data_IF_379370663221
#
_entry.id   IF_379370663221
#
_cell.length_a   1.000
_cell.length_b   1.000
_cell.length_c   1.000
_cell.angle_alpha   90.00
_cell.angle_beta   90.00
_cell.angle_gamma   90.00
#
_symmetry.space_group_name_H-M   'P 1'
#
loop_
_entity.id
_entity.type
_entity.pdbx_description
1 polymer ?
#
# COMPACT_ATOMS: atom_id res chain seq x y z
N UNK A 1 -34.66 42.82 -104.06
CA UNK A 1 -35.29 44.08 -103.76
C UNK A 1 -36.45 43.71 -102.50
N UNK A 2 -36.57 44.81 -101.98
CA UNK A 2 -37.32 44.51 -100.46
C UNK A 2 -38.57 44.75 -100.28
N UNK A 3 -39.02 44.69 -98.75
CA UNK A 3 -39.60 46.68 -98.57
C UNK A 3 -39.30 46.59 -97.06
N UNK A 4 -39.71 48.18 -97.26
CA UNK A 4 -39.42 48.36 -95.97
C UNK A 4 -40.03 48.55 -94.66
N UNK A 5 -39.67 49.24 -93.47
CA UNK A 5 -40.02 49.14 -91.92
C UNK A 5 -41.31 49.43 -91.23
N UNK A 6 -41.54 48.98 -90.76
CA UNK A 6 -42.10 50.12 -89.40
C UNK A 6 -41.49 50.00 -88.45
N UNK A 7 -42.23 51.63 -87.89
CA UNK A 7 -40.67 52.15 -86.41
C UNK A 7 -40.81 51.89 -85.14
N UNK A 8 -39.71 52.02 -84.63
CA UNK A 8 -39.54 52.09 -83.32
C UNK A 8 -40.10 53.19 -82.30
N UNK A 9 -41.49 52.44 -81.73
CA UNK A 9 -41.95 53.38 -80.07
C UNK A 9 -41.07 53.98 -79.39
N UNK A 10 -41.27 55.23 -78.82
CA UNK A 10 -40.63 56.00 -78.17
C UNK A 10 -41.57 56.34 -77.31
N UNK A 11 -42.31 56.11 -76.49
CA UNK A 11 -43.00 56.43 -75.62
C UNK A 11 -42.65 57.63 -74.47
N UNK A 12 -42.47 58.81 -74.57
CA UNK A 12 -42.84 59.71 -73.79
C UNK A 12 -43.31 59.47 -72.43
N UNK A 13 -43.13 60.46 -71.16
CA UNK A 13 -43.49 59.91 -69.69
C UNK A 13 -44.78 61.22 -69.78
N UNK A 14 -45.82 61.02 -69.18
CA UNK A 14 -46.58 61.05 -68.23
C UNK A 14 -46.30 61.49 -66.74
N UNK A 15 -45.69 62.48 -66.30
CA UNK A 15 -45.97 62.48 -64.78
C UNK A 15 -47.05 61.70 -64.33
N UNK A 16 -47.00 59.99 -63.76
CA UNK A 16 -47.66 60.16 -62.49
C UNK A 16 -47.71 60.52 -61.11
N UNK A 17 -48.15 61.41 -60.42
CA UNK A 17 -47.95 61.62 -59.16
C UNK A 17 -47.74 60.48 -58.04
N UNK A 18 -47.35 61.13 -57.50
CA UNK A 18 -46.33 59.80 -56.29
C UNK A 18 -47.84 60.63 -55.04
N UNK A 19 -48.68 59.35 -55.16
CA UNK A 19 -49.79 59.13 -53.94
C UNK A 19 -48.94 58.54 -53.30
N UNK A 20 -48.28 58.96 -52.12
CA UNK A 20 -47.86 57.99 -50.89
C UNK A 20 -49.10 57.22 -50.53
N UNK A 21 -49.58 55.83 -50.97
CA UNK A 21 -50.23 54.84 -49.98
C UNK A 21 -49.54 54.37 -49.15
N UNK A 22 -49.35 55.15 -47.59
CA UNK A 22 -49.11 54.54 -46.79
C UNK A 22 -50.64 53.47 -46.02
N UNK A 23 -50.73 52.31 -46.70
CA UNK A 23 -51.49 51.12 -47.00
C UNK A 23 -51.24 50.74 -45.12
N UNK A 24 -52.00 51.62 -44.52
CA UNK A 24 -52.29 51.61 -43.06
C UNK A 24 -51.94 49.75 -42.87
N UNK A 25 -50.91 49.50 -42.14
CA UNK A 25 -50.74 48.32 -41.65
C UNK A 25 -51.65 48.02 -40.34
N UNK A 26 -53.06 47.60 -40.67
CA UNK A 26 -54.70 47.94 -39.45
C UNK A 26 -54.18 46.73 -39.30
N UNK A 27 -53.46 45.82 -39.09
CA UNK A 27 -53.94 44.63 -37.93
C UNK A 27 -52.99 44.28 -37.07
N UNK A 28 -52.52 45.31 -35.77
CA UNK A 28 -51.77 44.67 -34.67
C UNK A 28 -51.96 43.07 -34.42
N UNK A 29 -53.47 42.56 -34.28
CA UNK A 29 -53.46 41.11 -34.02
C UNK A 29 -52.76 39.94 -34.54
N UNK A 30 -52.08 40.47 -35.82
CA UNK A 30 -51.08 39.58 -36.39
C UNK A 30 -49.96 39.76 -35.91
N UNK A 31 -49.42 40.65 -35.46
CA UNK A 31 -47.77 40.70 -34.82
C UNK A 31 -47.95 40.13 -33.70
N UNK A 32 -49.23 40.53 -32.73
CA UNK A 32 -48.92 39.55 -31.33
C UNK A 32 -49.42 38.36 -31.33
N UNK A 33 -49.97 37.86 -32.31
CA UNK A 33 -49.68 36.14 -32.99
C UNK A 33 -48.85 35.69 -33.06
N UNK A 34 -47.82 36.21 -33.72
CA UNK A 34 -46.60 36.20 -34.29
C UNK A 34 -45.56 36.06 -32.92
N UNK A 35 -45.04 37.21 -32.21
CA UNK A 35 -44.96 37.37 -30.66
C UNK A 35 -44.92 35.72 -29.93
N UNK A 36 -46.56 36.02 -29.62
CA UNK A 36 -46.94 34.73 -28.94
C UNK A 36 -46.37 33.25 -29.67
N UNK A 37 -46.25 33.27 -30.87
CA UNK A 37 -45.70 31.69 -31.27
C UNK A 37 -44.13 31.78 -31.20
N UNK A 38 -43.28 32.84 -31.45
CA UNK A 38 -41.86 33.01 -30.70
C UNK A 38 -41.68 32.69 -29.15
N UNK A 39 -42.92 32.90 -28.68
CA UNK A 39 -42.41 33.12 -27.10
C UNK A 39 -42.66 31.70 -26.94
N UNK A 40 -43.56 31.12 -27.18
CA UNK A 40 -44.13 29.24 -26.76
C UNK A 40 -42.95 28.27 -27.60
N UNK A 41 -42.23 28.92 -28.91
CA UNK A 41 -40.77 28.37 -29.53
C UNK A 41 -39.96 28.32 -28.69
N UNK A 42 -39.87 29.74 -28.25
CA UNK A 42 -38.62 29.80 -27.46
C UNK A 42 -38.75 29.31 -25.78
N UNK A 43 -39.84 28.89 -25.06
CA UNK A 43 -40.56 28.58 -24.11
C UNK A 43 -40.00 26.80 -23.84
N UNK A 44 -40.66 26.21 -25.02
CA UNK A 44 -40.81 24.79 -25.64
C UNK A 44 -38.88 24.25 -25.72
N UNK A 45 -37.89 25.35 -26.51
CA UNK A 45 -36.74 24.96 -27.19
C UNK A 45 -35.59 25.06 -25.52
N UNK A 46 -36.05 25.62 -24.34
CA UNK A 46 -35.63 25.76 -23.19
C UNK A 46 -36.51 24.97 -22.56
N UNK A 47 -37.37 24.40 -22.33
CA UNK A 47 -38.24 23.44 -21.71
C UNK A 47 -37.51 22.13 -21.95
N UNK A 48 -37.09 21.84 -23.37
CA UNK A 48 -36.13 20.29 -23.76
C UNK A 48 -34.85 20.87 -23.38
N UNK A 49 -34.29 21.91 -23.36
CA UNK A 49 -32.54 22.21 -22.81
C UNK A 49 -32.32 21.71 -21.53
N UNK A 50 -33.66 22.03 -20.47
CA UNK A 50 -33.85 22.25 -19.36
C UNK A 50 -33.92 20.71 -18.68
N UNK A 51 -34.74 19.94 -19.20
CA UNK A 51 -35.06 18.39 -19.80
C UNK A 51 -34.02 17.75 -20.17
N UNK A 52 -33.70 17.68 -21.10
CA UNK A 52 -32.20 17.22 -21.33
C UNK A 52 -30.86 17.61 -20.65
N UNK A 53 -30.72 19.20 -19.83
CA UNK A 53 -29.63 19.09 -18.83
C UNK A 53 -30.16 18.16 -17.54
N UNK A 54 -31.60 18.30 -16.86
CA UNK A 54 -32.11 17.40 -15.82
C UNK A 54 -31.72 16.37 -15.33
N UNK A 55 -32.29 15.37 -16.80
CA UNK A 55 -32.42 13.93 -17.36
C UNK A 55 -31.33 13.32 -17.21
N UNK A 56 -29.85 13.79 -17.53
CA UNK A 56 -28.49 13.47 -17.27
C UNK A 56 -28.26 12.75 -16.10
N UNK A 57 -28.60 11.09 -16.25
CA UNK A 57 -28.27 10.61 -15.33
C UNK A 57 -27.06 10.95 -14.35
N UNK A 58 -26.62 10.91 -13.25
CA UNK A 58 -25.82 11.29 -12.46
C UNK A 58 -24.54 10.38 -12.66
N UNK A 59 -25.22 9.01 -12.59
CA UNK A 59 -24.62 8.29 -12.95
C UNK A 59 -24.80 7.60 -14.13
N UNK A 60 -22.66 7.14 -14.82
CA UNK A 60 -22.63 6.54 -15.80
C UNK A 60 -21.66 5.45 -15.93
N UNK A 61 -22.28 4.16 -16.50
CA UNK A 61 -21.32 3.12 -16.31
C UNK A 61 -20.00 3.20 -17.32
N UNK A 62 -18.92 2.74 -16.70
CA UNK A 62 -17.79 2.99 -16.87
C UNK A 62 -17.10 1.46 -17.46
N UNK A 63 -17.31 0.35 -16.86
CA UNK A 63 -16.99 -0.68 -17.22
C UNK A 63 -17.84 -2.11 -16.62
N UNK A 64 -18.59 -2.25 -17.06
CA UNK A 64 -19.65 -3.54 -16.91
C UNK A 64 -18.92 -5.08 -16.82
N UNK A 65 -18.90 -5.89 -15.96
CA UNK A 65 -18.70 -7.05 -16.08
C UNK A 65 -20.03 -8.07 -15.79
N UNK A 66 -19.90 -9.37 -15.54
CA UNK A 66 -21.14 -10.21 -15.72
C UNK A 66 -21.84 -9.80 -13.98
N UNK A 67 -20.58 -9.91 -13.25
CA UNK A 67 -21.06 -10.01 -11.51
C UNK A 67 -21.71 -8.91 -11.01
N UNK A 68 -20.74 -8.01 -11.67
CA UNK A 68 -20.56 -6.46 -11.02
C UNK A 68 -20.48 -4.96 -11.60
N UNK A 69 -20.24 -4.01 -11.60
CA UNK A 69 -19.99 -3.48 -12.57
C UNK A 69 -19.45 -1.96 -12.05
N UNK A 70 -18.82 -0.75 -12.97
CA UNK A 70 -18.20 0.01 -12.24
C UNK A 70 -18.89 0.62 -12.76
N UNK A 71 -19.45 2.31 -12.14
CA UNK A 71 -19.88 3.51 -12.41
C UNK A 71 -19.32 4.81 -12.04
N UNK A 72 -19.15 5.53 -12.92
CA UNK A 72 -18.79 6.50 -12.25
C UNK A 72 -19.93 8.01 -11.76
N UNK A 73 -19.87 8.58 -10.59
CA UNK A 73 -21.08 9.52 -10.47
C UNK A 73 -20.24 10.66 -10.58
N UNK A 74 -21.25 11.79 -11.41
CA UNK A 74 -20.63 12.70 -11.96
C UNK A 74 -20.41 13.74 -10.90
N UNK A 75 -21.68 14.12 -10.17
CA UNK A 75 -21.52 15.03 -9.05
C UNK A 75 -20.62 14.55 -7.62
N UNK A 76 -19.96 13.93 -7.68
CA UNK A 76 -19.38 13.62 -6.40
C UNK A 76 -17.75 13.36 -6.91
N UNK A 77 -18.14 13.19 -8.29
CA UNK A 77 -16.24 12.53 -8.84
C UNK A 77 -16.30 11.14 -8.07
N UNK A 78 -17.00 10.43 -7.72
CA UNK A 78 -16.96 9.12 -7.47
C UNK A 78 -16.63 7.83 -8.10
N UNK A 79 -15.93 6.40 -8.15
CA UNK A 79 -16.50 5.36 -8.87
C UNK A 79 -17.02 4.88 -7.69
N UNK A 80 -18.36 4.15 -8.37
CA UNK A 80 -19.03 3.40 -7.43
C UNK A 80 -19.18 1.90 -8.35
N UNK A 81 -19.02 0.98 -7.50
CA UNK A 81 -18.95 -0.63 -8.21
C UNK A 81 -20.59 -1.13 -7.27
N UNK A 82 -20.81 -1.98 -8.14
CA UNK A 82 -22.55 -2.27 -8.33
C UNK A 82 -22.54 -3.51 -8.25
N UNK A 83 -23.38 -4.45 -7.71
CA UNK A 83 -23.76 -5.67 -7.94
C UNK A 83 -24.47 -5.98 -9.26
N UNK A 84 -24.21 -6.85 -9.84
CA UNK A 84 -25.48 -7.00 -10.71
C UNK A 84 -26.54 -8.33 -10.70
N UNK A 85 -27.33 -8.69 -11.13
CA UNK A 85 -28.56 -7.88 -11.84
C UNK A 85 -29.02 -6.80 -11.48
N UNK A 86 -28.83 -7.01 -9.78
CA UNK A 86 -29.85 -5.89 -8.19
C UNK A 86 -29.29 -4.51 -8.35
N UNK A 87 -28.23 -4.41 -8.78
CA UNK A 87 -27.42 -2.89 -8.98
C UNK A 87 -27.45 -2.24 -7.47
N UNK A 88 -27.15 -3.69 -6.60
CA UNK A 88 -26.73 -3.27 -5.21
C UNK A 88 -25.72 -2.57 -4.69
N UNK A 89 -25.25 -1.63 -4.21
CA UNK A 89 -24.08 -0.73 -3.81
C UNK A 89 -23.38 -1.77 -2.98
N UNK A 90 -21.93 -1.57 -3.98
CA UNK A 90 -20.95 -2.51 -3.15
C UNK A 90 -19.64 -1.85 -2.44
N UNK A 91 -19.58 -0.81 -3.20
CA UNK A 91 -18.66 -0.02 -2.53
C UNK A 91 -18.44 1.65 -3.34
N UNK A 92 -18.08 2.31 -2.85
CA UNK A 92 -17.78 4.16 -3.21
C UNK A 92 -16.65 4.10 -3.10
N UNK A 93 -16.15 4.84 -3.99
CA UNK A 93 -14.29 5.19 -4.17
C UNK A 93 -14.29 6.93 -4.28
N UNK A 94 -14.55 7.58 -3.58
CA UNK A 94 -14.28 9.05 -3.84
C UNK A 94 -13.26 9.31 -4.35
N UNK A 95 -11.97 10.01 -5.42
CA UNK A 95 -11.48 10.20 -6.84
C UNK A 95 -11.22 11.83 -6.05
N UNK A 96 -9.42 11.84 -5.32
CA UNK A 96 -8.84 12.69 -5.12
C UNK A 96 -8.44 13.76 -5.69
N UNK A 97 -7.81 12.67 -6.79
CA UNK A 97 -6.71 13.20 -8.19
C UNK A 97 -7.48 13.93 -8.74
N UNK A 98 -8.09 14.13 -8.90
CA UNK A 98 -9.10 15.44 -9.71
C UNK A 98 -10.10 16.31 -9.38
N UNK A 99 -10.25 17.32 -9.71
CA UNK A 99 -11.36 18.41 -9.91
C UNK A 99 -13.00 17.71 -9.88
N UNK A 100 -13.70 17.33 -9.30
CA UNK A 100 -15.20 16.78 -9.24
C UNK A 100 -15.78 17.89 -10.17
N UNK A 101 -15.31 19.46 -10.51
CA UNK A 101 -15.90 20.34 -11.58
C UNK A 101 -15.97 19.77 -12.94
N UNK A 102 -14.75 19.38 -13.16
CA UNK A 102 -14.78 18.71 -14.82
C UNK A 102 -15.68 17.53 -15.06
N UNK A 103 -16.74 17.61 -16.23
CA UNK A 103 -17.32 16.81 -16.84
C UNK A 103 -16.36 15.09 -16.80
N UNK A 104 -16.93 14.71 -16.58
CA UNK A 104 -16.29 12.67 -17.35
C UNK A 104 -17.65 12.15 -17.98
N UNK A 105 -17.28 10.87 -18.75
CA UNK A 105 -16.58 11.30 -20.30
C UNK A 105 -17.39 11.12 -21.53
N UNK A 106 -17.05 12.20 -22.70
CA UNK A 106 -17.01 11.04 -23.82
C UNK A 106 -15.85 10.94 -24.71
N UNK A 107 -15.08 10.36 -24.23
CA UNK A 107 -15.01 8.94 -25.61
C UNK A 107 -13.65 8.35 -24.98
N UNK A 108 -14.37 7.27 -24.43
CA UNK A 108 -13.23 5.86 -24.23
C UNK A 108 -12.30 6.07 -25.42
N UNK A 109 -10.96 6.10 -25.12
CA UNK A 109 -9.96 6.46 -25.59
C UNK A 109 -9.15 4.83 -26.04
N UNK A 110 -9.67 3.46 -25.54
CA UNK A 110 -9.12 2.02 -25.19
C UNK A 110 -10.08 1.35 -25.43
N UNK A 111 -11.43 1.48 -25.22
CA UNK A 111 -12.04 -0.04 -25.85
C UNK A 111 -12.01 -0.48 -26.56
N UNK A 112 -11.22 -1.52 -26.65
CA UNK A 112 -10.94 -2.94 -27.53
C UNK A 112 -11.65 -4.17 -26.51
N UNK A 113 -12.61 -5.00 -27.31
CA UNK A 113 -13.40 -6.04 -26.77
C UNK A 113 -13.96 -5.67 -25.41
N UNK A 114 -14.04 -4.60 -24.84
CA UNK A 114 -14.90 -4.66 -23.63
C UNK A 114 -14.46 -4.71 -22.62
N UNK A 115 -13.06 -5.15 -22.24
CA UNK A 115 -12.50 -5.65 -21.28
C UNK A 115 -11.96 -4.08 -20.57
N UNK A 116 -11.61 -2.93 -21.33
CA UNK A 116 -10.86 -2.23 -20.35
C UNK A 116 -11.37 -0.54 -20.80
N UNK A 117 -11.40 0.19 -20.21
CA UNK A 117 -12.12 1.56 -19.88
C UNK A 117 -10.51 2.75 -20.02
N UNK A 118 -10.53 3.66 -20.93
CA UNK A 118 -9.40 4.63 -20.18
C UNK A 118 -9.97 5.96 -20.42
N UNK A 119 -9.41 7.18 -19.66
CA UNK A 119 -9.45 8.54 -19.76
C UNK A 119 -8.73 9.12 -19.01
N UNK A 120 -8.66 10.61 -20.03
CA UNK A 120 -7.33 11.18 -19.22
C UNK A 120 -8.08 12.46 -18.96
N UNK A 121 -7.69 13.37 -17.94
CA UNK A 121 -8.46 14.50 -17.15
C UNK A 121 -6.96 15.51 -17.63
N UNK A 122 -7.48 17.01 -18.31
CA UNK A 122 -6.36 18.03 -18.57
C UNK A 122 -4.86 17.90 -18.63
N UNK A 123 -4.11 16.92 -18.90
CA UNK A 123 -2.65 16.88 -18.45
C UNK A 123 -2.74 16.60 -16.77
N UNK A 124 -3.33 15.90 -16.60
CA UNK A 124 -3.30 15.76 -14.89
C UNK A 124 -2.89 14.09 -15.06
N UNK A 125 -4.11 13.56 -14.91
CA UNK A 125 -3.99 11.68 -14.75
C UNK A 125 -4.45 10.87 -15.65
N UNK A 126 -4.63 10.07 -15.86
CA UNK A 126 -4.80 9.10 -17.21
C UNK A 126 -5.49 7.51 -15.97
N UNK A 127 -6.69 7.80 -15.61
CA UNK A 127 -7.44 6.49 -15.26
C UNK A 127 -7.45 5.21 -16.25
N UNK A 128 -7.17 4.26 -16.20
CA UNK A 128 -7.37 3.15 -16.86
C UNK A 128 -7.90 2.09 -15.96
N UNK A 129 -8.89 1.16 -16.17
CA UNK A 129 -10.03 -0.11 -15.78
C UNK A 129 -9.69 -0.93 -16.26
N UNK A 130 -9.42 -2.08 -16.26
CA UNK A 130 -9.71 -3.05 -16.88
C UNK A 130 -10.39 -3.99 -15.81
N UNK A 131 -11.04 -4.90 -16.54
CA UNK A 131 -11.41 -6.63 -16.50
C UNK A 131 -10.05 -7.36 -16.12
N UNK A 132 -9.75 -7.71 -14.79
CA UNK A 132 -9.04 -9.19 -14.75
C UNK A 132 -9.49 -10.32 -14.72
N UNK A 133 -8.57 -11.19 -14.98
CA UNK A 133 -8.99 -12.53 -14.99
C UNK A 133 -9.45 -13.12 -13.49
N UNK A 134 -10.30 -13.68 -13.52
CA UNK A 134 -10.98 -14.25 -11.81
C UNK A 134 -9.95 -15.12 -11.18
N UNK A 135 -9.65 -14.13 -9.81
CA UNK A 135 -8.76 -14.92 -8.84
C UNK A 135 -9.42 -15.55 -8.15
N UNK A 136 -10.15 -16.10 -7.92
CA UNK A 136 -11.13 -17.57 -7.57
C UNK A 136 -12.24 -17.77 -8.05
N UNK A 137 -12.94 -18.81 -8.06
CA UNK A 137 -14.67 -18.90 -8.49
C UNK A 137 -15.03 -18.32 -8.06
N UNK A 138 -15.97 -18.02 -8.73
CA UNK A 138 -17.24 -17.24 -8.67
C UNK A 138 -16.65 -15.55 -7.90
N UNK A 139 -15.19 -14.78 -8.47
CA UNK A 139 -15.09 -13.70 -8.08
C UNK A 139 -14.97 -13.09 -9.37
N UNK A 140 -15.30 -11.93 -9.58
CA UNK A 140 -14.99 -10.75 -10.22
C UNK A 140 -14.23 -9.74 -9.72
N UNK A 141 -12.98 -9.21 -11.14
CA UNK A 141 -11.99 -8.35 -10.81
C UNK A 141 -11.98 -7.22 -11.47
N UNK A 142 -11.64 -6.43 -11.07
CA UNK A 142 -10.93 -5.28 -11.54
C UNK A 142 -9.50 -4.37 -11.32
N UNK A 143 -8.78 -4.02 -12.25
CA UNK A 143 -7.67 -3.35 -12.13
C UNK A 143 -8.33 -2.16 -11.91
N UNK A 144 -7.66 -1.39 -11.15
CA UNK A 144 -7.76 0.40 -11.21
C UNK A 144 -6.34 0.62 -11.43
N UNK A 145 -6.04 1.96 -12.29
CA UNK A 145 -4.88 2.20 -12.48
C UNK A 145 -4.65 3.46 -12.93
N UNK A 146 -4.27 4.47 -11.75
CA UNK A 146 -4.19 5.90 -12.31
C UNK A 146 -2.79 6.13 -12.52
N UNK A 147 -2.28 6.79 -13.51
CA UNK A 147 -1.04 7.56 -14.35
C UNK A 147 -0.53 8.79 -14.05
N UNK A 148 0.09 9.76 -12.82
CA UNK A 148 -0.22 11.15 -13.31
C UNK A 148 0.88 11.42 -14.39
N UNK A 149 0.07 12.36 -14.84
CA UNK A 149 0.85 13.32 -16.39
C UNK A 149 1.74 14.03 -16.65
N UNK A 150 1.61 14.56 -14.50
CA UNK A 150 2.93 15.46 -14.35
C UNK A 150 3.56 15.23 -13.14
N UNK A 151 4.47 15.39 -12.61
CA UNK A 151 5.34 15.31 -11.11
C UNK A 151 4.94 15.57 -9.88
N UNK A 152 3.62 17.08 -9.88
CA UNK A 152 3.27 17.57 -9.02
C UNK A 152 1.73 16.87 -8.66
N UNK A 153 1.20 16.31 -9.32
CA UNK A 153 -0.02 15.42 -9.37
C UNK A 153 0.48 14.42 -8.40
N UNK A 154 -0.87 14.43 -7.23
CA UNK A 154 -0.90 13.56 -6.17
C UNK A 154 -2.03 13.38 -6.65
N UNK A 155 -1.97 11.67 -6.68
CA UNK A 155 -3.02 10.86 -7.08
C UNK A 155 -3.43 10.33 -5.72
N UNK A 156 -4.90 10.02 -5.59
CA UNK A 156 -5.69 9.54 -3.90
C UNK A 156 -6.97 9.23 -4.66
N UNK A 157 -7.02 8.10 -3.98
CA UNK A 157 -8.34 7.63 -4.09
C UNK A 157 -9.15 7.06 -2.53
N UNK A 158 -10.26 7.63 -2.41
CA UNK A 158 -10.76 7.22 -1.08
C UNK A 158 -11.45 6.38 -0.98
N UNK A 159 -11.46 5.26 -0.20
CA UNK A 159 -12.58 3.93 0.37
C UNK A 159 -13.45 4.31 1.57
N UNK A 160 -14.78 4.51 1.27
CA UNK A 160 -15.96 4.79 2.05
C UNK A 160 -15.56 3.48 3.29
N UNK A 161 -16.33 3.84 4.13
CA UNK A 161 -16.98 3.42 5.55
C UNK A 161 -18.25 3.35 5.91
N UNK A 162 -18.95 4.56 5.30
CA UNK A 162 -20.29 4.67 5.60
C UNK A 162 -21.29 3.59 5.51
N UNK A 163 -20.95 2.17 4.67
CA UNK A 163 -22.02 1.10 4.75
C UNK A 163 -21.33 -0.07 4.60
N UNK A 164 -20.09 -0.10 4.81
CA UNK A 164 -18.95 -1.15 4.39
C UNK A 164 -17.90 -1.03 5.91
N UNK A 165 -17.96 -2.17 6.45
CA UNK A 165 -17.19 -2.40 7.78
C UNK A 165 -15.99 -2.94 6.66
N UNK A 166 -14.56 -2.52 7.38
CA UNK A 166 -13.43 -3.25 6.57
C UNK A 166 -12.23 -4.07 7.71
N UNK A 167 -12.13 -4.99 7.26
CA UNK A 167 -11.30 -5.97 8.02
C UNK A 167 -9.74 -5.91 7.61
N UNK A 168 -8.57 -6.13 7.88
CA UNK A 168 -7.32 -5.97 7.06
C UNK A 168 -6.49 -4.94 7.55
N UNK A 169 -5.53 -4.54 6.42
CA UNK A 169 -4.87 -3.20 6.27
C UNK A 169 -3.55 -3.56 7.24
N UNK A 170 -3.34 -2.54 7.33
CA UNK A 170 -2.07 -2.56 8.59
C UNK A 170 -2.14 -2.56 9.71
N UNK A 171 -1.48 -3.44 10.61
CA UNK A 171 -1.40 -3.18 12.03
C UNK A 171 -0.76 -1.76 13.05
N UNK A 172 -2.09 -1.68 13.57
CA UNK A 172 -1.85 -0.28 14.35
C UNK A 172 -1.72 0.06 15.71
N UNK A 173 -1.71 0.44 16.45
CA UNK A 173 -1.19 0.72 17.55
C UNK A 173 -2.60 -0.06 18.88
N UNK A 174 -3.35 0.72 18.50
CA UNK A 174 -4.95 0.34 18.88
C UNK A 174 -5.46 -0.14 17.90
N UNK A 175 -5.31 -1.56 17.94
CA UNK A 175 -5.86 -2.09 16.80
C UNK A 175 -7.35 -2.60 16.80
N UNK A 176 -8.33 -2.15 16.22
CA UNK A 176 -9.94 -2.59 16.56
C UNK A 176 -10.17 -3.53 14.92
N UNK A 177 -11.52 -4.24 15.37
CA UNK A 177 -11.97 -4.70 14.52
C UNK A 177 -13.60 -4.88 14.54
N UNK A 178 -13.73 -4.36 13.59
CA UNK A 178 -13.33 -3.80 11.93
C UNK A 178 -12.34 -2.78 12.38
N UNK A 179 -11.41 -2.21 10.98
CA UNK A 179 -10.83 -1.19 10.70
C UNK A 179 -11.61 0.29 11.00
N UNK A 180 -13.08 0.51 10.97
CA UNK A 180 -13.16 1.75 10.91
C UNK A 180 -13.51 2.71 12.06
N UNK A 181 -12.86 2.19 13.21
CA UNK A 181 -12.83 3.05 14.11
C UNK A 181 -11.03 3.40 14.27
N UNK A 182 -10.32 3.38 13.40
CA UNK A 182 -8.78 3.86 13.67
C UNK A 182 -8.54 5.25 12.54
N UNK A 183 -7.72 5.19 13.45
CA UNK A 183 -7.01 6.98 12.79
C UNK A 183 -5.69 6.62 13.06
N UNK A 184 -5.42 7.23 11.67
CA UNK A 184 -3.89 7.75 10.87
C UNK A 184 -3.80 9.21 10.21
N UNK A 185 -3.19 9.45 9.99
CA UNK A 185 -2.51 10.49 9.28
C UNK A 185 -2.17 9.62 8.23
N UNK A 186 -1.99 10.86 6.63
CA UNK A 186 -1.23 10.27 5.72
C UNK A 186 0.56 9.65 5.95
N UNK A 187 0.30 8.73 5.66
CA UNK A 187 1.55 8.00 6.21
C UNK A 187 2.48 6.67 5.15
N UNK A 188 3.45 6.80 5.12
CA UNK A 188 4.05 5.26 3.88
C UNK A 188 3.55 4.24 4.35
N UNK A 189 3.05 3.69 4.00
CA UNK A 189 2.44 2.50 4.53
C UNK A 189 3.70 1.19 4.09
N UNK A 190 4.45 0.90 5.25
CA UNK A 190 5.64 0.23 5.40
C UNK A 190 6.09 -0.39 6.73
N UNK A 191 6.41 -1.48 6.84
CA UNK A 191 6.10 -2.26 8.29
C UNK A 191 7.58 -2.05 9.45
N UNK A 192 6.26 -1.42 9.81
CA UNK A 192 7.52 -0.38 11.45
C UNK A 192 7.60 -1.17 12.73
N UNK A 193 7.97 -0.46 13.82
CA UNK A 193 7.88 -1.14 14.96
C UNK A 193 7.41 -0.34 15.85
N UNK A 194 5.99 -0.95 16.10
CA UNK A 194 4.69 0.28 17.08
C UNK A 194 5.65 0.44 18.26
N UNK A 195 6.52 -0.10 19.23
CA UNK A 195 7.55 0.65 20.07
C UNK A 195 8.55 1.47 20.23
N UNK A 196 8.80 1.76 19.07
CA UNK A 196 9.79 2.70 18.26
C UNK A 196 8.53 4.11 17.71
N UNK A 197 7.92 3.66 17.40
CA UNK A 197 7.19 4.41 16.16
C UNK A 197 5.43 4.08 16.45
N UNK A 198 4.91 4.43 18.09
CA UNK A 198 3.66 3.86 17.99
C UNK A 198 2.63 4.60 17.30
N UNK A 199 2.48 5.80 16.17
CA UNK A 199 1.54 6.68 15.69
C UNK A 199 2.06 5.79 14.00
N UNK A 200 3.09 5.26 14.03
CA UNK A 200 2.81 4.43 12.84
C UNK A 200 2.48 3.12 12.36
N UNK A 201 2.35 2.18 11.07
CA UNK A 201 2.15 0.92 10.88
C UNK A 201 3.09 0.09 12.00
N UNK A 202 2.37 -1.02 12.33
CA UNK A 202 3.00 -2.09 12.83
C UNK A 202 3.51 -2.96 11.91
N UNK A 203 4.31 -4.18 12.25
CA UNK A 203 5.27 -5.16 11.86
C UNK A 203 4.72 -5.94 10.92
N UNK A 204 3.38 -6.50 11.09
CA UNK A 204 2.22 -7.23 10.32
C UNK A 204 1.83 -6.11 9.37
N UNK A 205 2.02 -6.44 7.84
CA UNK A 205 1.63 -5.18 6.98
C UNK A 205 0.88 -6.09 5.79
N UNK A 206 -0.90 -5.97 6.23
CA UNK A 206 -1.35 -6.19 5.08
C UNK A 206 -1.65 -5.32 4.41
N UNK A 207 -1.45 -5.39 2.65
CA UNK A 207 -2.18 -4.46 1.42
C UNK A 207 -2.96 -4.99 1.24
N UNK A 208 -3.99 -5.37 2.04
CA UNK A 208 -5.17 -6.17 1.44
C UNK A 208 -6.27 -5.92 2.57
N UNK A 209 -7.21 -4.84 1.84
CA UNK A 209 -8.29 -4.63 2.83
C UNK A 209 -9.89 -5.55 2.23
N UNK A 210 -10.47 -6.00 3.50
CA UNK A 210 -11.84 -6.73 2.93
C UNK A 210 -13.18 -5.84 3.80
N UNK A 211 -14.03 -5.97 2.41
CA UNK A 211 -15.55 -5.31 3.02
C UNK A 211 -16.63 -6.42 3.51
N UNK A 212 -17.10 -5.66 4.02
CA UNK A 212 -18.30 -6.72 4.60
C UNK A 212 -19.56 -6.94 3.14
N UNK A 213 -19.32 -6.22 2.25
CA UNK A 213 -20.05 -6.46 1.13
C UNK A 213 -19.59 -7.17 0.23
N UNK A 214 -18.23 -7.91 0.77
CA UNK A 214 -17.82 -9.03 -0.03
C UNK A 214 -16.81 -8.50 -1.13
N UNK A 215 -16.32 -6.61 -1.22
CA UNK A 215 -15.24 -6.24 -1.76
C UNK A 215 -13.86 -6.32 -1.49
N UNK A 216 -13.23 -6.69 -2.28
CA UNK A 216 -11.39 -6.88 -2.06
C UNK A 216 -11.06 -5.84 -2.39
N UNK A 217 -10.15 -4.84 -1.31
CA UNK A 217 -8.97 -3.91 -2.33
C UNK A 217 -7.81 -4.66 -2.28
N UNK A 218 -7.19 -4.93 -3.27
CA UNK A 218 -5.26 -5.14 -2.84
C UNK A 218 -4.76 -4.31 -3.27
N UNK A 219 -3.21 -4.17 -3.11
CA UNK A 219 -2.50 -3.20 -3.65
C UNK A 219 -1.26 -4.07 -3.75
N UNK A 220 -0.13 -4.35 -4.55
CA UNK A 220 0.77 -4.98 -4.91
C UNK A 220 2.12 -4.12 -3.82
N UNK A 221 2.84 -5.03 -3.35
CA UNK A 221 3.51 -4.54 -2.23
C UNK A 221 4.78 -3.37 -3.43
N UNK A 222 4.97 -3.40 -4.55
CA UNK A 222 5.96 -2.92 -5.24
C UNK A 222 5.43 -1.15 -5.31
N UNK A 223 4.00 -0.77 -5.20
CA UNK A 223 3.19 0.34 -5.74
C UNK A 223 3.80 1.40 -4.06
N UNK A 224 4.88 2.30 -4.31
CA UNK A 224 4.87 3.17 -3.00
C UNK A 224 3.39 4.06 -2.53
N UNK A 225 2.52 3.88 -1.63
CA UNK A 225 1.72 4.39 -1.15
C UNK A 225 2.03 5.45 0.25
N UNK A 226 0.91 6.18 0.24
CA UNK A 226 1.13 6.24 1.75
C UNK A 226 -0.90 6.00 1.70
N UNK A 227 -0.49 5.89 3.32
CA UNK A 227 -2.63 5.37 3.61
C UNK A 227 -2.67 6.38 4.95
N UNK A 228 -4.21 6.73 4.85
CA UNK A 228 -4.33 7.71 5.97
C UNK A 228 -5.79 6.94 6.03
N UNK A 229 -6.23 6.55 7.44
CA UNK A 229 -7.35 6.53 7.64
C UNK A 229 -7.88 7.59 8.99
N UNK A 230 -9.35 7.70 8.12
CA UNK A 230 -10.40 8.55 8.73
C UNK A 230 -11.33 8.32 9.48
N UNK A 231 -11.60 8.18 10.90
CA UNK A 231 -12.49 7.22 11.60
C UNK A 231 -13.55 7.59 11.35
N UNK A 232 -14.58 6.01 11.07
CA UNK A 232 -15.44 6.13 10.60
C UNK A 232 -16.05 6.84 9.20
N UNK A 233 -15.15 7.22 8.36
CA UNK A 233 -15.39 7.97 7.15
C UNK A 233 -14.65 7.32 6.18
N UNK A 234 -13.61 7.05 6.07
CA UNK A 234 -12.87 6.46 4.71
C UNK A 234 -11.50 5.90 5.37
N UNK A 235 -11.20 5.31 4.21
CA UNK A 235 -9.27 5.38 4.21
C UNK A 235 -9.22 5.44 2.61
N UNK A 236 -7.81 6.24 2.90
CA UNK A 236 -7.30 6.77 1.30
C UNK A 236 -5.81 6.25 1.51
N UNK A 237 -5.58 5.83 -0.09
CA UNK A 237 -4.65 5.33 -0.83
C UNK A 237 -3.93 6.86 -1.91
N UNK A 238 -2.93 7.34 -0.95
CA UNK A 238 -2.15 8.18 -1.91
C UNK A 238 -0.49 8.15 -2.65
N UNK A 239 -0.35 8.92 -3.56
CA UNK A 239 1.19 8.78 -3.91
C UNK A 239 1.96 10.01 -3.21
N UNK A 240 2.79 9.55 -3.04
CA UNK A 240 3.72 10.33 -2.78
C UNK A 240 4.39 11.67 -3.15
N UNK A 241 3.92 12.83 -2.77
CA UNK A 241 4.01 14.05 -3.29
C UNK A 241 5.64 14.00 -4.02
N UNK A 242 5.80 14.97 -5.55
CA UNK A 242 6.35 15.23 -6.17
C UNK A 242 7.33 14.17 -6.10
N UNK A 243 6.60 12.87 -6.72
CA UNK A 243 7.18 11.70 -7.44
C UNK A 243 6.15 11.36 -8.35
N UNK A 244 6.51 11.10 -10.25
CA UNK A 244 5.26 10.57 -11.11
C UNK A 244 5.87 9.35 -10.73
N UNK A 245 4.63 8.39 -9.64
CA UNK A 245 4.50 7.05 -9.78
C UNK A 245 2.91 7.17 -9.92
N UNK A 246 2.74 5.95 -10.21
CA UNK A 246 1.03 4.77 -10.65
C UNK A 246 0.35 4.96 -9.53
N UNK A 247 -0.79 4.84 -9.11
CA UNK A 247 -1.16 4.69 -7.95
C UNK A 247 -2.21 3.60 -8.87
N UNK A 248 -1.62 2.26 -8.30
CA UNK A 248 -2.57 0.92 -9.34
C UNK A 248 -3.12 -0.07 -7.92
N UNK A 249 -4.50 -0.48 -7.84
CA UNK A 249 -4.95 -1.50 -7.18
C UNK A 249 -6.24 -2.37 -7.41
N UNK A 250 -6.22 -3.68 -7.17
CA UNK A 250 -7.42 -4.17 -7.50
C UNK A 250 -8.04 -4.30 -7.05
N UNK A 251 -9.53 -4.64 -7.23
CA UNK A 251 -11.04 -4.43 -6.65
C UNK A 251 -11.65 -5.63 -6.90
N UNK A 252 -12.07 -6.97 -6.35
CA UNK A 252 -12.82 -8.18 -6.42
C UNK A 252 -13.83 -8.13 -5.91
N UNK A 253 -14.61 -8.47 -6.13
CA UNK A 253 -16.78 -8.79 -5.98
C UNK A 253 -16.55 -10.22 -5.65
N UNK A 254 -16.43 -10.67 -4.59
CA UNK A 254 -16.91 -11.99 -4.35
C UNK A 254 -18.67 -12.45 -3.62
N UNK A 255 -19.45 -13.20 -4.26
CA UNK A 255 -20.28 -13.60 -3.94
C UNK A 255 -20.74 -14.18 -2.25
N UNK A 256 -19.36 -14.28 -1.95
CA UNK A 256 -19.13 -14.98 -0.49
C UNK A 256 -18.22 -14.11 0.44
N UNK A 257 -18.34 -13.23 1.56
CA UNK A 257 -16.87 -12.54 1.56
C UNK A 257 -16.21 -14.00 2.56
N UNK A 258 -16.45 -14.96 2.17
CA UNK A 258 -15.28 -15.91 3.12
C UNK A 258 -14.82 -16.53 1.69
N UNK A 259 -14.99 -16.61 0.60
CA UNK A 259 -14.57 -16.42 -1.00
C UNK A 259 -13.25 -15.98 -1.23
N UNK A 260 -11.61 -16.33 -0.26
CA UNK A 260 -10.33 -14.96 -0.24
C UNK A 260 -10.08 -15.50 -1.16
N UNK A 261 -9.69 -14.03 -2.27
CA UNK A 261 -9.03 -13.84 -3.50
C UNK A 261 -7.77 -14.96 -3.20
N UNK A 262 -7.25 -15.26 -4.43
CA UNK A 262 -5.69 -16.19 -4.68
C UNK A 262 -4.76 -15.15 -4.49
N UNK A 263 -4.71 -13.97 -4.28
CA UNK A 263 -3.55 -13.29 -4.28
C UNK A 263 -3.22 -13.04 -3.07
N UNK A 264 -3.86 -13.39 -1.99
CA UNK A 264 -3.78 -13.94 -0.28
C UNK A 264 -2.79 -15.24 -0.31
N UNK A 265 -1.79 -14.80 -0.09
CA UNK A 265 -0.44 -16.26 0.02
C UNK A 265 -0.82 -17.17 0.51
N UNK A 266 -0.73 -18.58 -0.35
CA UNK A 266 -0.96 -19.38 0.61
C UNK A 266 -0.09 -20.06 1.08
N UNK A 267 1.18 -19.35 1.86
CA UNK A 267 1.96 -19.49 2.68
C UNK A 267 1.52 -19.29 4.10
N UNK A 268 0.43 -19.32 4.58
CA UNK A 268 -0.04 -19.53 5.68
C UNK A 268 0.07 -21.28 5.86
N UNK A 269 1.19 -21.97 5.33
CA UNK A 269 1.49 -23.29 5.40
C UNK A 269 1.66 -23.62 7.24
N UNK A 270 0.44 -24.08 7.35
CA UNK A 270 0.51 -24.25 9.00
C UNK A 270 1.02 -25.45 9.69
N UNK A 271 2.55 -25.71 9.32
CA UNK A 271 3.44 -26.29 9.08
C UNK A 271 4.80 -25.25 9.96
N UNK A 272 4.41 -24.78 11.11
CA UNK A 272 5.54 -24.19 12.15
C UNK A 272 5.48 -25.22 12.83
N UNK A 273 6.43 -25.91 13.57
CA UNK A 273 6.40 -26.91 14.40
C UNK A 273 6.25 -26.06 16.22
N UNK A 274 6.84 -24.90 15.88
CA UNK A 274 6.81 -24.14 17.23
C UNK A 274 5.55 -23.03 17.83
N UNK A 275 4.55 -23.68 16.88
CA UNK A 275 3.59 -22.86 17.41
C UNK A 275 2.39 -24.25 17.90
N UNK A 276 3.23 -25.50 17.98
CA UNK A 276 2.66 -26.22 18.87
C UNK A 276 2.98 -26.76 19.93
N UNK A 277 4.43 -26.39 20.43
CA UNK A 277 5.42 -26.34 21.32
C UNK A 277 5.16 -25.30 22.30
N UNK A 278 5.45 -25.19 23.98
CA UNK A 278 4.93 -24.60 25.03
C UNK A 278 6.51 -23.52 24.36
N UNK A 279 6.87 -22.10 24.71
CA UNK A 279 8.19 -21.56 24.58
C UNK A 279 8.31 -21.05 25.92
N UNK A 280 9.35 -21.76 26.36
CA UNK A 280 9.87 -21.18 27.49
C UNK A 280 11.08 -19.96 27.54
N UNK A 281 10.76 -18.71 28.01
CA UNK A 281 11.72 -17.46 27.86
C UNK A 281 12.31 -17.64 28.93
N UNK A 282 13.76 -17.76 28.68
CA UNK A 282 14.60 -16.98 29.83
C UNK A 282 14.31 -16.27 30.30
N UNK A 283 14.23 -15.46 31.75
CA UNK A 283 13.88 -14.54 32.62
C UNK A 283 15.03 -13.79 33.71
N UNK A 284 15.87 -15.19 33.78
CA UNK A 284 17.41 -15.07 35.07
C UNK A 284 18.97 -13.82 34.46
N UNK A 285 19.16 -13.92 35.43
CA UNK A 285 20.31 -13.08 35.64
C UNK A 285 21.76 -13.69 34.50
N UNK A 286 21.46 -12.13 33.35
CA UNK A 286 21.84 -11.98 32.36
C UNK A 286 23.40 -11.04 32.73
N UNK A 287 24.45 -11.31 33.97
CA UNK A 287 25.46 -10.83 33.75
C UNK A 287 26.56 -11.35 33.33
N UNK A 288 26.30 -12.98 33.15
CA UNK A 288 27.60 -13.85 32.92
C UNK A 288 27.37 -14.96 32.23
N UNK A 289 28.27 -15.43 31.26
CA UNK A 289 28.07 -16.37 30.51
C UNK A 289 27.79 -17.62 32.09
N UNK A 290 28.50 -17.62 32.90
CA UNK A 290 27.90 -18.94 33.79
C UNK A 290 26.97 -18.75 34.77
N UNK A 291 26.51 -17.47 35.02
CA UNK A 291 25.03 -17.40 35.54
C UNK A 291 23.68 -18.01 34.71
N UNK A 292 23.91 -17.49 33.33
CA UNK A 292 23.32 -17.97 32.52
C UNK A 292 23.04 -19.65 32.12
N UNK A 293 23.92 -20.07 32.07
CA UNK A 293 23.79 -21.50 32.01
C UNK A 293 23.87 -22.20 33.04
N UNK A 294 24.20 -21.56 34.36
CA UNK A 294 23.47 -21.82 35.67
C UNK A 294 21.54 -21.66 35.61
N UNK A 295 21.27 -20.65 35.28
CA UNK A 295 19.92 -20.30 35.53
C UNK A 295 19.14 -21.00 34.80
N UNK A 296 19.81 -21.14 32.92
CA UNK A 296 19.37 -22.19 32.29
C UNK A 296 18.98 -23.86 32.63
N UNK A 297 20.00 -24.47 33.24
CA UNK A 297 20.00 -25.77 34.05
C UNK A 297 18.78 -25.66 34.84
N UNK A 298 18.94 -24.36 36.00
CA UNK A 298 17.61 -24.24 36.54
C UNK A 298 16.48 -24.15 36.40
N UNK A 299 16.06 -23.46 35.14
CA UNK A 299 14.74 -23.69 34.61
C UNK A 299 14.40 -25.30 33.70
N UNK A 300 15.34 -25.91 33.16
CA UNK A 300 15.40 -27.25 32.67
C UNK A 300 14.54 -28.09 33.90
N UNK A 301 15.46 -27.96 35.29
CA UNK A 301 14.93 -28.96 36.29
C UNK A 301 13.50 -28.63 36.76
N UNK A 302 13.64 -27.01 36.62
CA UNK A 302 12.35 -27.10 37.38
C UNK A 302 11.04 -26.92 36.25
N UNK A 303 10.98 -26.95 35.23
CA UNK A 303 10.36 -28.01 33.64
C UNK A 303 10.23 -29.06 34.38
N UNK A 304 11.47 -29.63 33.97
CA UNK A 304 11.37 -31.29 34.52
C UNK A 304 10.42 -31.83 35.56
N UNK A 305 10.48 -31.48 36.88
CA UNK A 305 10.20 -31.28 38.54
C UNK A 305 8.11 -30.97 38.20
N UNK A 306 8.08 -30.13 37.56
CA UNK A 306 6.65 -29.71 36.63
C UNK A 306 6.11 -30.80 35.80
N UNK A 307 6.48 -31.59 35.22
CA UNK A 307 6.32 -32.13 33.89
C UNK A 307 5.50 -31.64 33.02
N UNK A 308 6.76 -30.36 32.84
CA UNK A 308 6.57 -29.30 31.66
C UNK A 308 7.76 -29.71 30.41
N UNK A 309 8.04 -30.96 30.32
CA UNK A 309 9.13 -30.98 29.34
C UNK A 309 9.38 -30.67 27.92
N UNK A 310 7.80 -31.17 27.44
CA UNK A 310 7.51 -30.56 26.20
C UNK A 310 7.77 -29.33 26.12
N UNK A 311 8.23 -28.88 25.00
CA UNK A 311 8.65 -27.24 24.44
C UNK A 311 9.99 -26.84 24.25
N UNK A 312 10.37 -25.62 23.88
CA UNK A 312 11.50 -24.91 23.74
C UNK A 312 11.99 -24.22 24.39
N UNK A 313 13.26 -24.38 24.91
CA UNK A 313 13.47 -23.24 25.95
C UNK A 313 14.24 -21.86 25.06
N UNK A 314 13.61 -20.81 24.95
CA UNK A 314 14.12 -19.58 24.26
C UNK A 314 15.34 -18.48 25.23
N UNK A 315 16.18 -18.03 24.69
CA UNK A 315 17.16 -16.95 25.36
C UNK A 315 16.92 -15.68 24.36
N UNK A 316 16.92 -14.96 25.48
CA UNK A 316 16.70 -13.89 24.18
C UNK A 316 18.03 -13.20 23.85
N UNK A 317 17.92 -11.88 22.80
CA UNK A 317 19.15 -11.83 22.35
C UNK A 317 20.15 -11.06 23.47
N UNK A 318 20.00 -10.54 24.24
CA UNK A 318 21.29 -9.91 25.72
C UNK A 318 22.02 -11.08 25.96
N UNK A 319 20.95 -12.48 26.40
CA UNK A 319 21.73 -13.71 27.12
C UNK A 319 22.88 -14.51 25.81
N UNK A 320 22.30 -14.59 24.35
CA UNK A 320 23.06 -14.70 23.52
C UNK A 320 23.99 -13.81 22.98
N UNK A 321 23.65 -12.58 23.08
CA UNK A 321 25.23 -11.89 23.09
C UNK A 321 26.02 -12.08 24.10
N UNK A 322 25.59 -12.03 25.20
CA UNK A 322 26.96 -12.24 26.44
C UNK A 322 27.52 -13.70 26.12
N UNK A 323 27.03 -15.19 25.40
CA UNK A 323 27.13 -16.72 25.75
C UNK A 323 28.11 -16.23 24.35
N UNK A 324 27.91 -15.29 23.57
CA UNK A 324 28.39 -15.29 21.92
C UNK A 324 29.77 -14.66 22.18
N UNK A 325 29.99 -13.67 23.50
CA UNK A 325 31.33 -12.98 23.43
C UNK A 325 32.33 -13.77 24.43
N UNK A 326 31.64 -15.01 24.84
CA UNK A 326 32.70 -15.75 25.28
C UNK A 326 33.51 -17.16 24.38
N UNK A 327 32.68 -16.99 23.40
CA UNK A 327 33.23 -18.06 22.25
C UNK A 327 34.37 -17.07 21.50
N UNK A 328 34.58 -15.95 21.69
CA UNK A 328 35.64 -14.95 20.97
C UNK A 328 37.11 -15.38 21.58
N UNK A 329 37.60 -16.32 22.13
CA UNK A 329 38.58 -17.05 22.93
C UNK A 329 39.40 -17.75 22.20
N UNK A 330 40.52 -17.51 22.06
CA UNK A 330 41.20 -18.39 20.86
C UNK A 330 41.46 -20.04 21.70
N UNK A 331 41.37 -21.10 20.90
CA UNK A 331 41.43 -22.44 20.97
C UNK A 331 42.37 -23.15 21.35
N UNK A 332 42.92 -23.03 22.51
CA UNK A 332 44.30 -23.86 22.92
C UNK A 332 43.82 -24.58 24.44
N UNK A 333 42.11 -24.41 24.72
CA UNK A 333 41.83 -25.10 26.17
C UNK A 333 40.50 -25.63 26.20
N UNK A 334 40.18 -25.71 24.73
CA UNK A 334 38.79 -26.56 24.69
C UNK A 334 38.36 -27.83 23.99
N UNK A 335 38.94 -28.58 24.49
CA UNK A 335 38.86 -29.84 25.11
C UNK A 335 37.59 -30.62 26.01
N UNK A 336 37.20 -29.96 26.54
CA UNK A 336 36.19 -30.06 27.99
C UNK A 336 34.86 -29.64 27.98
N UNK A 337 34.61 -28.22 27.52
CA UNK A 337 33.03 -27.60 27.89
C UNK A 337 32.71 -26.70 27.26
N UNK A 338 31.86 -27.73 25.93
CA UNK A 338 30.62 -27.38 25.34
C UNK A 338 29.32 -28.49 25.98
N UNK A 339 29.16 -27.77 27.50
CA UNK A 339 27.90 -28.22 27.61
C UNK A 339 26.81 -28.30 27.11
N UNK A 340 26.70 -29.42 26.57
CA UNK A 340 25.20 -29.80 26.15
C UNK A 340 23.90 -29.37 26.79
N UNK A 341 23.60 -28.38 26.35
CA UNK A 341 22.28 -28.15 27.53
C UNK A 341 21.27 -29.29 27.97
N UNK A 342 21.49 -29.89 28.74
CA UNK A 342 21.05 -30.97 29.46
C UNK A 342 19.71 -31.19 28.68
N UNK A 343 19.93 -32.14 27.75
CA UNK A 343 18.42 -32.74 27.10
C UNK A 343 17.33 -33.38 27.87
N UNK A 344 16.06 -32.94 27.79
CA UNK A 344 15.72 -33.31 26.46
C UNK A 344 14.94 -32.02 25.47
N UNK A 345 15.14 -30.51 26.25
CA UNK A 345 14.29 -29.28 25.99
C UNK A 345 15.16 -28.72 24.79
N UNK A 346 14.60 -28.64 23.37
CA UNK A 346 15.15 -27.72 22.77
C UNK A 346 15.23 -26.42 23.12
N UNK A 347 16.59 -25.56 22.50
CA UNK A 347 16.58 -24.58 22.59
C UNK A 347 16.55 -23.61 21.45
N UNK A 348 16.33 -22.43 21.57
CA UNK A 348 16.11 -21.47 20.95
C UNK A 348 16.49 -20.49 20.96
N UNK A 349 17.73 -19.32 20.46
CA UNK A 349 18.43 -18.27 20.57
C UNK A 349 17.94 -17.04 19.78
N UNK A 350 18.17 -15.84 20.41
CA UNK A 350 17.92 -14.48 19.77
C UNK A 350 18.75 -13.79 19.03
N UNK A 351 18.92 -13.43 18.12
CA UNK A 351 18.98 -12.56 17.23
C UNK A 351 18.79 -11.12 16.49
N UNK A 352 19.59 -10.10 16.48
CA UNK A 352 18.77 -8.87 15.98
C UNK A 352 20.28 -8.37 14.72
N UNK A 353 19.47 -7.46 13.98
CA UNK A 353 20.07 -6.85 12.97
C UNK A 353 20.50 -5.71 13.80
N UNK A 354 20.57 -5.55 15.11
CA UNK A 354 21.44 -4.62 15.69
C UNK A 354 22.78 -5.01 16.67
N UNK A 355 23.55 -4.13 16.20
CA UNK A 355 24.63 -4.08 17.58
C UNK A 355 25.28 -2.84 18.16
N UNK A 356 24.59 -3.07 19.36
CA UNK A 356 24.83 -1.86 20.60
C UNK A 356 26.35 -1.06 20.17
N UNK A 357 26.53 0.00 20.37
CA UNK A 357 27.73 0.77 20.01
C UNK A 357 28.57 0.86 21.23
N UNK A 358 28.32 -0.13 22.76
CA UNK A 358 29.04 -0.17 23.58
C UNK A 358 29.76 -2.04 23.46
N UNK A 359 28.99 -2.77 22.61
CA UNK A 359 29.24 -3.80 22.53
C UNK A 359 30.31 -4.81 22.04
N UNK A 360 31.04 -5.80 22.54
CA UNK A 360 32.52 -6.00 21.78
C UNK A 360 32.55 -6.59 20.48
N UNK A 361 31.20 -6.70 20.08
CA UNK A 361 30.93 -7.10 18.80
C UNK A 361 30.85 -5.47 17.52
N UNK A 362 30.48 -4.95 18.43
CA UNK A 362 30.62 -3.44 17.18
C UNK A 362 32.07 -2.59 17.67
N UNK A 363 32.31 -2.89 18.66
CA UNK A 363 34.21 -2.05 18.37
C UNK A 363 35.12 -3.20 18.00
N UNK A 364 35.12 -4.52 17.91
CA UNK A 364 35.68 -5.45 17.09
C UNK A 364 35.54 -4.93 15.74
N UNK A 365 34.39 -5.18 15.15
CA UNK A 365 33.94 -4.53 13.48
C UNK A 365 34.99 -3.38 13.85
N UNK A 366 34.66 -2.56 14.17
CA UNK A 366 35.43 -0.78 14.20
C UNK A 366 37.35 -1.24 13.64
N UNK A 367 37.76 -1.81 14.44
CA UNK A 367 39.11 -2.31 14.61
C UNK A 367 40.05 -3.17 13.66
N UNK A 368 38.88 -3.54 12.98
CA UNK A 368 39.07 -4.45 11.51
C UNK A 368 39.25 -3.49 10.20
N UNK A 369 39.45 -2.87 9.93
CA UNK A 369 39.40 -2.09 8.90
C UNK A 369 38.73 -2.71 7.72
N UNK A 370 37.71 -3.42 8.38
CA UNK A 370 36.77 -3.74 7.33
C UNK A 370 34.77 -3.23 7.60
N UNK A 371 34.92 -2.69 9.02
CA UNK A 371 34.00 -1.89 9.52
C UNK A 371 33.11 -0.81 8.43
N UNK A 372 33.93 -0.17 7.59
CA UNK A 372 32.86 0.71 6.96
C UNK A 372 31.76 0.08 6.07
N UNK A 373 31.92 -1.10 6.12
CA UNK A 373 30.78 -1.70 5.00
C UNK A 373 29.89 -2.69 5.60
N UNK A 374 30.22 -3.02 6.79
CA UNK A 374 28.85 -3.85 7.98
C UNK A 374 27.65 -3.25 8.51
N UNK A 375 27.88 -1.85 8.15
CA UNK A 375 26.91 -1.26 9.37
C UNK A 375 26.06 -0.16 8.25
N UNK A 376 24.60 0.02 8.43
CA UNK A 376 24.37 0.81 7.40
C UNK A 376 24.94 2.29 7.93
N UNK A 377 24.85 3.07 6.45
CA UNK A 377 25.75 4.08 6.30
C UNK A 377 25.24 5.50 5.88
N UNK A 378 25.20 6.62 6.36
CA UNK A 378 25.32 7.67 4.94
C UNK A 378 25.78 7.44 3.93
N UNK A 379 25.66 7.62 2.79
CA UNK A 379 26.33 7.42 1.27
C UNK A 379 27.40 8.44 1.91
N UNK A 380 28.56 8.50 1.50
CA UNK A 380 29.80 9.19 1.70
C UNK A 380 29.87 10.20 0.43
N UNK A 381 29.59 11.74 0.97
CA UNK A 381 30.16 12.70 0.16
C UNK A 381 31.79 12.09 -0.25
N UNK A 382 31.87 12.63 -1.89
CA UNK A 382 32.86 12.50 -3.16
C UNK A 382 34.05 12.41 -1.80
N UNK A 383 35.15 11.95 -1.56
CA UNK A 383 36.12 11.98 -0.53
C UNK A 383 36.01 11.71 0.96
N UNK A 384 34.94 11.56 1.50
CA UNK A 384 34.95 11.27 2.69
C UNK A 384 34.56 9.98 3.54
N UNK A 385 34.44 9.66 4.71
CA UNK A 385 34.73 8.46 5.30
C UNK A 385 33.08 8.08 5.32
N UNK A 386 32.77 6.80 5.20
CA UNK A 386 31.39 6.04 6.07
C UNK A 386 31.41 6.19 7.25
N UNK A 387 30.27 6.55 7.44
CA UNK A 387 29.49 6.98 9.03
C UNK A 387 28.46 5.98 9.40
N UNK A 388 28.72 5.26 10.42
CA UNK A 388 27.44 4.70 10.65
C UNK A 388 26.18 5.13 11.11
N UNK A 389 25.17 4.49 10.02
CA UNK A 389 23.76 5.43 10.86
C UNK A 389 23.35 4.98 12.23
N UNK A 390 23.80 5.50 12.92
CA UNK A 390 23.00 5.16 14.47
C UNK A 390 21.42 5.11 14.63
N UNK A 391 20.98 3.83 15.20
CA UNK A 391 19.25 4.25 15.72
C UNK A 391 19.07 3.47 17.03
N UNK A 392 18.01 3.37 17.36
CA UNK A 392 17.98 2.79 18.83
C UNK A 392 17.22 1.94 18.80
N UNK A 393 17.67 0.83 19.59
CA UNK A 393 17.06 -0.91 19.71
C UNK A 393 16.57 -0.43 21.10
N UNK A 394 15.62 -1.34 21.38
CA UNK A 394 15.21 -1.90 23.23
C UNK A 394 16.22 -0.29 24.42
N UNK A 395 15.99 0.40 23.65
CA UNK A 395 16.36 1.66 24.77
C UNK A 395 17.85 2.08 24.75
N UNK A 396 18.60 1.15 23.41
CA UNK A 396 19.78 1.10 23.43
C UNK A 396 20.38 1.90 22.30
N UNK A 397 21.70 2.62 22.40
CA UNK A 397 22.41 3.37 20.64
C UNK A 397 22.61 2.07 20.39
N UNK A 398 22.57 1.81 19.14
CA UNK A 398 22.73 0.33 18.33
C UNK A 398 23.40 1.06 16.64
N UNK A 399 24.17 0.28 16.00
CA UNK A 399 24.11 0.22 14.33
C UNK A 399 23.36 -0.80 14.36
N UNK A 400 22.86 -0.61 12.70
CA UNK A 400 22.00 -1.53 11.98
C UNK A 400 22.54 -2.64 11.33
N UNK A 401 22.60 -3.44 10.70
CA UNK A 401 23.02 -4.23 9.65
C UNK A 401 23.09 -3.65 8.37
N UNK A 402 24.17 -3.12 7.57
CA UNK A 402 23.76 -2.94 6.06
C UNK A 402 23.47 -4.57 5.45
N UNK A 403 22.15 -4.23 4.65
CA UNK A 403 21.96 -5.79 4.00
C UNK A 403 22.45 -5.39 2.57
N UNK A 404 22.81 -4.17 1.93
CA UNK A 404 23.26 -4.01 0.80
C UNK A 404 24.45 -4.48 0.20
N UNK A 405 24.98 -4.82 1.23
CA UNK A 405 26.73 -5.19 1.35
C UNK A 405 26.69 -6.87 1.72
N UNK A 406 27.20 -7.48 0.34
CA UNK A 406 27.14 -8.71 0.45
C UNK A 406 27.90 -9.66 1.79
N UNK A 407 28.90 -8.55 1.82
CA UNK A 407 30.24 -9.03 2.59
C UNK A 407 29.63 -8.92 4.45
N UNK A 408 28.52 -7.94 4.33
CA UNK A 408 28.34 -7.40 5.57
C UNK A 408 27.05 -8.53 6.08
N UNK A 409 26.07 -9.06 4.65
CA UNK A 409 25.24 -10.22 4.88
C UNK A 409 26.01 -11.52 5.23
N UNK A 410 26.64 -12.02 4.49
CA UNK A 410 27.46 -13.07 4.37
C UNK A 410 28.24 -13.42 6.07
N UNK A 411 28.79 -12.42 6.34
CA UNK A 411 29.53 -12.22 7.62
C UNK A 411 27.92 -12.47 8.66
N UNK A 412 27.37 -12.11 8.78
CA UNK A 412 25.71 -11.53 9.67
C UNK A 412 25.28 -13.12 9.81
N UNK A 413 25.18 -14.06 8.40
CA UNK A 413 24.33 -15.14 8.11
C UNK A 413 25.45 -16.30 8.62
N UNK A 414 27.12 -15.95 8.46
CA UNK A 414 28.13 -17.01 8.88
C UNK A 414 28.04 -16.79 10.57
N UNK A 415 27.68 -15.87 10.79
CA UNK A 415 27.66 -15.72 12.59
C UNK A 415 26.53 -16.56 13.13
N UNK A 416 24.85 -16.34 12.68
CA UNK A 416 24.18 -17.05 13.12
C UNK A 416 24.08 -18.32 12.97
N UNK A 417 24.94 -19.04 11.63
CA UNK A 417 24.79 -20.66 12.03
C UNK A 417 26.48 -21.02 13.01
N UNK A 418 27.22 -20.22 12.84
CA UNK A 418 28.42 -20.64 14.50
C UNK A 418 27.84 -20.51 15.70
N UNK A 419 26.81 -19.71 15.82
CA UNK A 419 26.37 -18.99 16.90
C UNK A 419 25.05 -20.19 17.67
N UNK A 420 24.50 -20.71 16.50
CA UNK A 420 23.35 -22.01 16.15
C UNK A 420 23.82 -23.35 16.42
N UNK A 421 25.27 -23.36 16.28
CA UNK A 421 26.12 -24.76 16.29
C UNK A 421 26.99 -24.50 17.65
N UNK A 422 27.53 -23.58 17.65
CA UNK A 422 28.43 -23.33 18.95
C UNK A 422 27.44 -23.59 20.20
N UNK A 423 26.31 -23.01 20.41
CA UNK A 423 24.96 -23.38 21.86
C UNK A 423 24.58 -24.21 21.39
N UNK A 424 24.19 -25.41 20.52
CA UNK A 424 23.53 -26.21 20.19
C UNK A 424 22.32 -26.22 20.05
N UNK A 425 22.09 -24.92 19.28
CA UNK A 425 20.35 -24.53 19.56
C UNK A 425 19.14 -25.22 18.58
N UNK A 426 18.14 -25.67 18.25
CA UNK A 426 17.33 -26.18 17.24
C UNK A 426 17.35 -25.19 16.26
N UNK A 427 17.05 -24.29 17.40
CA UNK A 427 15.79 -22.69 16.57
C UNK A 427 16.88 -21.16 16.92
N UNK A 428 17.31 -20.65 15.31
CA UNK A 428 17.27 -19.41 15.66
C UNK A 428 16.18 -18.12 15.14
N UNK A 429 15.88 -17.68 16.18
CA UNK A 429 14.65 -16.68 16.30
C UNK A 429 15.64 -15.00 15.68
N UNK A 430 15.15 -14.02 14.83
CA UNK A 430 15.48 -13.02 14.11
C UNK A 430 14.67 -11.68 14.85
N UNK A 431 14.69 -10.86 15.18
CA UNK A 431 14.06 -9.77 16.19
C UNK A 431 14.51 -8.55 15.28
N UNK A 432 13.64 -7.29 15.23
CA UNK A 432 14.02 -6.45 14.47
C UNK A 432 14.18 -6.40 13.62
N UNK A 433 13.50 -7.04 12.48
CA UNK A 433 13.86 -7.09 11.22
C UNK A 433 13.05 -5.85 10.91
N UNK A 434 11.61 -5.90 10.59
CA UNK A 434 11.05 -4.88 10.99
C UNK A 434 11.69 -3.51 10.95
N UNK A 435 10.97 -2.42 10.26
CA UNK A 435 11.29 -1.31 10.04
C UNK A 435 12.20 -0.56 9.50
N UNK A 436 12.30 0.95 8.87
CA UNK A 436 13.21 2.03 7.69
C UNK A 436 13.50 2.87 8.93
N UNK A 437 15.02 1.92 9.45
CA UNK A 437 16.25 3.43 9.85
C UNK A 437 16.01 4.94 9.49
N UNK A 438 16.08 4.86 8.01
CA UNK A 438 15.96 6.32 7.09
C UNK A 438 14.73 7.25 7.46
N UNK A 439 13.29 6.34 7.42
CA UNK A 439 12.33 7.12 7.46
C UNK A 439 12.25 7.42 9.23
N UNK A 440 12.85 6.52 10.18
CA UNK A 440 12.75 7.10 11.03
C UNK A 440 13.90 8.25 12.17
N UNK A 441 14.52 8.28 11.11
CA UNK A 441 15.54 9.52 11.36
C UNK A 441 14.79 10.67 10.09
N UNK A 442 14.16 10.65 9.43
CA UNK A 442 13.78 11.95 8.67
C UNK A 442 14.55 12.24 6.84
N UNK A 443 15.49 10.91 7.33
CA UNK A 443 16.79 10.62 5.97
C UNK A 443 16.69 10.04 4.93
N UNK A 444 16.75 10.86 3.75
CA UNK A 444 16.23 9.87 2.38
C UNK A 444 16.76 8.52 2.27
N UNK A 445 16.23 7.32 2.27
CA UNK A 445 16.71 6.00 1.55
C UNK A 445 17.28 6.23 0.96
N UNK A 446 18.42 5.18 -0.12
CA UNK A 446 18.86 4.82 -1.33
C UNK A 446 17.64 4.26 -1.33
N UNK A 447 17.66 4.16 -3.14
CA UNK A 447 16.41 3.90 -3.89
C UNK A 447 15.78 2.16 -3.41
N UNK A 448 16.93 1.60 -3.55
CA UNK A 448 17.11 -0.27 -2.89
C UNK A 448 16.65 0.08 -1.61
N UNK A 449 16.70 0.69 -0.71
CA UNK A 449 16.02 0.72 0.46
C UNK A 449 14.36 1.43 0.86
N UNK A 450 14.05 1.84 0.08
CA UNK A 450 12.75 2.41 -0.01
C UNK A 450 11.56 1.47 0.24
N UNK A 451 11.18 1.56 1.16
CA UNK A 451 9.21 1.06 1.67
C UNK A 451 10.09 -0.17 2.70
N UNK A 452 9.81 -1.05 2.25
CA UNK A 452 9.94 -2.79 3.17
C UNK A 452 11.61 -3.07 2.36
N UNK A 453 11.96 -2.06 1.13
CA UNK A 453 13.30 -3.26 0.65
C UNK A 453 13.95 -3.82 1.70
N UNK A 454 14.68 -2.93 2.88
CA UNK A 454 15.67 -3.79 4.13
C UNK A 454 15.29 -5.22 4.45
N UNK A 455 13.77 -4.50 4.94
CA UNK A 455 12.96 -6.09 5.33
C UNK A 455 13.10 -7.38 4.10
N UNK A 456 12.65 -7.39 3.46
CA UNK A 456 12.37 -7.63 2.18
C UNK A 456 13.99 -8.62 1.69
N UNK A 457 15.21 -7.74 1.89
CA UNK A 457 16.41 -8.38 1.73
C UNK A 457 16.87 -8.95 2.77
N UNK A 458 16.58 -8.87 3.98
CA UNK A 458 17.05 -9.25 5.16
C UNK A 458 16.63 -11.23 5.76
N UNK A 459 14.74 -11.06 5.45
CA UNK A 459 14.42 -11.70 5.05
C UNK A 459 14.48 -13.14 4.18
N UNK A 460 15.03 -12.55 3.26
CA UNK A 460 15.13 -13.30 1.58
C UNK A 460 16.34 -14.21 2.01
N UNK A 461 17.56 -13.46 2.93
CA UNK A 461 18.49 -14.00 3.04
C UNK A 461 18.63 -14.45 4.35
N UNK A 462 17.83 -14.25 5.61
CA UNK A 462 17.48 -15.46 6.55
C UNK A 462 17.26 -16.48 5.92
N UNK A 463 15.81 -17.11 5.12
CA UNK A 463 15.24 -17.92 4.73
C UNK A 463 16.62 -19.42 4.09
N UNK A 464 17.98 -18.66 3.96
CA UNK A 464 19.00 -19.58 3.38
C UNK A 464 19.38 -20.19 4.71
N UNK A 465 19.28 -19.88 5.96
CA UNK A 465 19.76 -20.69 6.87
C UNK A 465 18.60 -21.40 7.62
N UNK A 466 17.82 -21.92 6.67
CA UNK A 466 16.59 -23.25 6.63
C UNK A 466 15.79 -23.25 8.16
N UNK A 467 14.91 -24.51 8.15
CA UNK A 467 13.63 -24.59 8.55
C UNK A 467 13.71 -24.63 10.38
N UNK A 468 15.37 -24.35 10.52
CA UNK A 468 14.98 -23.92 12.28
C UNK A 468 15.32 -22.44 12.31
N UNK A 469 14.61 -21.86 11.38
CA UNK A 469 14.62 -20.05 11.67
C UNK A 469 13.63 -19.36 11.55
N UNK A 470 13.30 -18.52 12.57
CA UNK A 470 12.77 -18.25 12.78
C UNK A 470 12.52 -16.77 12.74
N UNK A 471 11.66 -15.80 12.04
CA UNK A 471 11.46 -14.25 11.99
C UNK A 471 10.67 -13.83 12.75
N UNK A 472 10.77 -13.13 13.50
CA UNK A 472 9.55 -12.15 14.70
C UNK A 472 9.65 -10.78 14.59
N UNK A 473 8.28 -10.91 14.30
CA UNK A 473 7.69 -9.00 14.22
C UNK A 473 7.52 -8.69 15.80
N UNK A 474 8.43 -7.66 16.09
CA UNK A 474 8.51 -7.06 17.86
C UNK A 474 7.14 -6.33 18.03
N UNK A 475 5.91 -7.19 18.40
CA UNK A 475 5.19 -6.59 19.27
C UNK A 475 4.82 -7.21 20.71
N UNK A 476 5.98 -6.71 21.49
CA UNK A 476 5.51 -6.97 22.92
C UNK A 476 6.10 -5.64 23.46
#
# INVERSE_FOLDING_TARGET
>A
DPPLPPPRHTGQIPESTWTLGLREMTEPWKGAVGCLGVAVFFAMTIGIISWQALEQSPEEWVLRGRDAGMLWERGRGALLLRALPAGRPVLAIAVGSVPATEPPPPRDRCWHDGGQFCYSWEEDAELRLSLEPPAAPGTECYGVRWTPLRPDVTLKDCFSMANVSWYGGPSVRAQRWPLNGAESPAQPLVSGNLGTNPDGFGPVLERYFLGSTGVTVTVAPEVPLLLSLESHRQFCLETPAGRAEPLHYQLCVGGNPSTRPAGCPKHLTRNFPPCRSPIWRYHGPEASAAKIKRGLRSLVRRLKRHRLQEGVVALGERGTAILAATDLVPSERRKRQAPALVEPLELSITLSPYAGVTSPLFLRSLRGGEAAGYWLSRQPRPGGSSIPLLTTWKGQLCARLNVTSEAALGWYLARARRLRQALGASYVVFEGVEGNSFLEQDVPAPAELAGDGYTEVLVAALATLGNGTVISAGTR
#
